data_IF_518866512155
#
_entry.id   IF_518866512155
#
_cell.length_a   1.000
_cell.length_b   1.000
_cell.length_c   1.000
_cell.angle_alpha   90.00
_cell.angle_beta   90.00
_cell.angle_gamma   90.00
#
_symmetry.space_group_name_H-M   'P 1'
#
loop_
_entity.id
_entity.type
_entity.pdbx_description
1 polymer ?
#
# COMPACT_ATOMS: atom_id res chain seq x y z
N UNK A 1 -10.31 -7.40 -11.82
CA UNK A 1 -9.51 -8.23 -10.83
C UNK A 1 -8.16 -8.22 -11.12
N UNK A 2 -7.39 -8.20 -9.72
CA UNK A 2 -6.29 -7.49 -9.41
C UNK A 2 -5.27 -8.04 -9.85
N UNK A 3 -5.54 -9.64 -10.17
CA UNK A 3 -4.03 -10.25 -10.86
C UNK A 3 -4.15 -11.42 -11.63
N UNK A 4 -5.23 -10.17 -12.30
CA UNK A 4 -5.71 -11.19 -13.50
C UNK A 4 -6.65 -12.61 -13.08
N UNK A 5 -6.92 -13.17 -14.42
CA UNK A 5 -7.83 -14.27 -14.50
C UNK A 5 -7.34 -15.61 -15.49
N UNK A 6 -7.70 -16.60 -15.08
CA UNK A 6 -7.65 -17.58 -16.46
C UNK A 6 -6.01 -18.26 -16.84
N UNK A 7 -6.06 -18.67 -17.51
CA UNK A 7 -4.42 -18.90 -18.26
C UNK A 7 -3.48 -17.69 -18.00
N UNK A 8 -3.50 -16.22 -17.74
CA UNK A 8 -2.41 -15.35 -17.57
C UNK A 8 -2.72 -14.56 -16.23
N UNK A 9 -3.58 -15.68 -15.59
CA UNK A 9 -3.71 -15.39 -14.17
C UNK A 9 -2.11 -15.13 -13.32
N UNK A 10 -1.35 -13.71 -12.55
CA UNK A 10 -0.70 -13.95 -11.81
C UNK A 10 -0.03 -15.19 -10.68
N UNK A 11 1.13 -15.54 -11.22
CA UNK A 11 1.54 -16.34 -10.80
C UNK A 11 1.73 -16.49 -9.36
N UNK A 12 2.34 -14.86 -8.83
CA UNK A 12 2.56 -14.78 -7.27
C UNK A 12 1.24 -13.93 -6.79
N UNK A 13 0.33 -14.13 -7.53
CA UNK A 13 -0.80 -13.77 -6.80
C UNK A 13 -1.05 -13.78 -5.10
N UNK A 14 -0.68 -14.94 -4.68
CA UNK A 14 -1.03 -15.71 -3.25
C UNK A 14 0.26 -14.98 -2.44
N UNK A 15 1.63 -14.52 -3.20
CA UNK A 15 2.57 -14.49 -2.60
C UNK A 15 2.56 -12.97 -2.29
N UNK A 16 2.04 -12.07 -3.24
CA UNK A 16 1.41 -10.63 -3.17
C UNK A 16 0.90 -10.32 -1.80
N UNK A 17 0.04 -11.11 -1.93
CA UNK A 17 -0.88 -10.98 -0.91
C UNK A 17 -0.38 -11.34 0.79
N UNK A 18 0.05 -12.46 0.69
CA UNK A 18 1.24 -13.07 2.05
C UNK A 18 1.90 -11.44 2.29
N UNK A 19 3.23 -10.85 1.72
CA UNK A 19 3.96 -9.90 1.85
C UNK A 19 2.94 -8.82 2.24
N UNK A 20 2.00 -8.44 1.76
CA UNK A 20 1.22 -7.16 1.62
C UNK A 20 0.58 -7.43 3.46
N UNK A 21 -0.02 -8.62 3.24
CA UNK A 21 -0.72 -8.57 4.85
C UNK A 21 0.85 -8.79 6.13
N UNK A 22 1.88 -9.19 5.54
CA UNK A 22 3.39 -9.20 6.21
C UNK A 22 3.42 -7.84 7.04
N UNK A 23 3.26 -7.32 5.69
CA UNK A 23 4.17 -5.83 5.68
C UNK A 23 2.46 -4.36 6.35
N UNK A 24 1.40 -5.01 6.16
CA UNK A 24 0.47 -4.16 7.13
C UNK A 24 0.82 -4.13 8.72
N UNK A 25 1.03 -6.12 8.81
CA UNK A 25 1.06 -6.48 10.48
C UNK A 25 1.65 -5.83 10.93
N UNK A 26 3.16 -5.72 10.61
CA UNK A 26 4.36 -5.32 11.25
C UNK A 26 4.35 -3.91 10.94
N UNK A 27 4.25 -3.10 10.31
CA UNK A 27 3.88 -1.79 10.39
C UNK A 27 2.98 -0.86 11.07
N UNK A 28 1.76 -1.55 11.32
CA UNK A 28 0.59 -1.39 12.37
C UNK A 28 1.11 -1.91 14.09
N UNK A 29 2.23 -2.59 14.07
CA UNK A 29 1.91 -2.83 15.44
C UNK A 29 3.60 -2.17 15.96
N UNK A 30 4.45 -1.50 14.89
CA UNK A 30 5.37 -0.51 15.20
C UNK A 30 5.56 1.08 15.38
N UNK A 31 4.01 1.40 14.51
CA UNK A 31 3.11 2.76 14.71
C UNK A 31 1.91 2.98 14.57
N UNK A 32 1.69 3.91 15.05
CA UNK A 32 0.18 4.22 15.25
C UNK A 32 0.28 5.27 14.00
N UNK A 33 -0.84 5.19 13.27
CA UNK A 33 -1.11 5.86 12.22
C UNK A 33 -2.05 7.12 12.47
N UNK A 34 -1.74 8.27 12.45
CA UNK A 34 -2.47 9.55 12.59
C UNK A 34 -3.42 9.97 11.38
N UNK A 35 -4.69 10.79 11.67
CA UNK A 35 -4.94 11.34 10.36
C UNK A 35 -4.27 12.75 9.81
N UNK A 36 -3.98 12.77 8.46
CA UNK A 36 -3.25 13.43 7.60
C UNK A 36 -4.09 14.59 7.51
N UNK A 37 -5.32 15.34 8.46
CA UNK A 37 -6.47 16.28 7.91
C UNK A 37 -5.76 17.92 7.35
N UNK A 38 -4.25 17.69 7.54
CA UNK A 38 -3.84 18.84 7.07
C UNK A 38 -3.33 18.99 5.34
N UNK A 39 -3.05 17.65 4.88
CA UNK A 39 -2.82 17.65 3.59
C UNK A 39 -3.81 17.32 1.93
N UNK A 40 -3.81 17.86 0.85
CA UNK A 40 -5.23 17.44 0.31
C UNK A 40 -5.01 16.09 -0.01
N UNK A 41 -6.21 15.72 -0.51
CA UNK A 41 -6.29 13.87 -0.97
C UNK A 41 -5.23 13.70 -1.88
N UNK A 42 -4.92 12.86 -1.47
CA UNK A 42 -4.13 12.11 -2.31
C UNK A 42 -4.49 12.01 -3.87
N UNK A 43 -3.38 12.31 -4.57
CA UNK A 43 -3.60 12.00 -6.11
C UNK A 43 -3.13 10.32 -6.78
N UNK A 44 -3.14 10.38 -7.87
CA UNK A 44 -2.82 8.95 -8.48
C UNK A 44 -1.81 9.79 -9.59
N UNK A 45 -0.52 8.79 -9.59
CA UNK A 45 0.33 9.06 -10.97
C UNK A 45 0.81 7.88 -11.75
N UNK A 46 1.38 7.26 -12.66
CA UNK A 46 1.87 6.40 -13.21
C UNK A 46 3.51 6.45 -13.12
N UNK A 47 3.61 5.58 -12.80
CA UNK A 47 5.30 5.14 -12.67
C UNK A 47 5.51 3.88 -13.38
N UNK A 48 6.04 3.98 -14.37
CA UNK A 48 6.46 2.94 -15.35
C UNK A 48 4.97 2.21 -15.71
N UNK A 49 4.70 0.78 -15.31
CA UNK A 49 3.23 -0.06 -15.87
C UNK A 49 2.42 0.15 -14.26
N UNK A 50 3.16 1.31 -13.79
CA UNK A 50 2.19 0.90 -12.22
C UNK A 50 1.54 2.38 -12.17
N UNK A 51 0.33 2.46 -11.01
CA UNK A 51 0.08 3.40 -10.64
C UNK A 51 0.96 3.46 -9.49
N UNK A 52 1.17 5.13 -8.71
CA UNK A 52 2.02 5.18 -7.43
C UNK A 52 1.29 6.34 -6.76
N UNK A 53 1.01 6.77 -5.56
CA UNK A 53 0.62 8.18 -5.14
C UNK A 53 1.58 9.52 -5.61
N UNK A 54 0.85 10.48 -5.71
CA UNK A 54 1.86 11.33 -6.42
C UNK A 54 2.37 11.97 -5.55
N UNK A 55 2.37 12.57 -3.98
CA UNK A 55 2.88 13.03 -3.13
C UNK A 55 3.41 11.81 -2.44
N UNK A 56 4.15 10.82 -3.00
CA UNK A 56 4.68 9.19 -2.31
C UNK A 56 3.73 8.51 -1.37
N UNK A 57 2.44 9.22 -0.98
CA UNK A 57 1.78 8.54 0.58
C UNK A 57 2.56 8.75 1.25
N UNK A 58 2.72 9.83 2.07
CA UNK A 58 3.20 10.29 3.01
C UNK A 58 2.23 10.56 4.51
N UNK A 59 2.17 9.66 5.50
CA UNK A 59 1.37 9.53 6.69
C UNK A 59 1.98 9.90 7.90
N UNK A 60 1.69 10.54 8.67
CA UNK A 60 1.76 11.13 9.84
C UNK A 60 1.98 9.52 10.74
N UNK A 61 2.75 9.58 11.72
CA UNK A 61 3.05 8.57 12.36
C UNK A 61 3.62 8.95 13.93
N UNK A 62 2.94 8.09 14.88
CA UNK A 62 3.65 7.58 16.39
C UNK A 62 3.92 6.60 16.46
N UNK A 63 4.79 6.85 18.04
CA UNK A 63 5.52 5.57 18.27
C UNK A 63 4.48 4.11 18.68
N UNK A 64 3.51 3.08 18.26
CA UNK A 64 3.31 2.16 19.23
C UNK A 64 3.69 2.33 20.92
N UNK A 65 2.77 2.64 21.65
CA UNK A 65 2.77 2.35 22.95
C UNK A 65 3.32 0.94 23.33
#
# INVERSE_FOLDING_TARGET
>A
IPFGGGVRRCLGASFALFEMKVVLRETLRAVRLREGSRWPAEGVTRRAITFAPSRGGRIAVSAAS
#
